data_IF_312912539167
#
_entry.id   IF_312912539167
#
_cell.length_a   1.000
_cell.length_b   1.000
_cell.length_c   1.000
_cell.angle_alpha   90.00
_cell.angle_beta   90.00
_cell.angle_gamma   90.00
#
_symmetry.space_group_name_H-M   'P 1'
#
loop_
_entity.id
_entity.type
_entity.pdbx_description
1 polymer ?
#
# COMPACT_ATOMS: atom_id res chain seq x y z
N UNK A 1 -4.62 0.94 -19.18
CA UNK A 1 -4.07 0.42 -19.65
C UNK A 1 -2.64 0.10 -19.36
N UNK A 2 -2.14 -1.24 -20.50
CA UNK A 2 -0.63 -2.15 -20.38
C UNK A 2 0.47 -0.97 -20.17
N UNK A 3 1.64 -1.30 -19.21
CA UNK A 3 2.70 -0.75 -18.92
C UNK A 3 3.81 -1.79 -19.20
N UNK A 4 5.05 -1.15 -19.80
CA UNK A 4 5.97 -2.49 -19.38
C UNK A 4 6.82 -1.65 -18.12
N UNK A 5 7.11 -2.38 -16.92
CA UNK A 5 7.79 -1.67 -15.77
C UNK A 5 9.01 -2.90 -15.47
N UNK A 6 10.36 -2.41 -15.55
CA UNK A 6 11.13 -3.74 -14.96
C UNK A 6 11.06 -4.99 -15.72
N UNK A 7 10.32 -4.93 -17.41
CA UNK A 7 10.06 -6.15 -18.04
C UNK A 7 8.99 -7.06 -17.23
N UNK A 8 8.17 -6.31 -16.74
CA UNK A 8 6.88 -7.26 -16.26
C UNK A 8 5.72 -6.43 -16.90
N UNK A 9 4.76 -6.59 -17.88
CA UNK A 9 3.31 -5.96 -17.80
C UNK A 9 2.29 -5.82 -16.58
N UNK A 10 1.99 -4.82 -16.34
CA UNK A 10 1.84 -4.03 -15.45
C UNK A 10 0.45 -3.76 -16.08
N UNK A 11 -0.75 -3.74 -15.30
CA UNK A 11 -2.31 -2.95 -15.72
C UNK A 11 -2.05 -1.91 -15.01
N UNK A 12 -2.19 -0.41 -15.24
CA UNK A 12 -1.83 0.40 -14.68
C UNK A 12 -3.65 1.26 -14.98
N UNK A 13 -3.94 1.94 -14.40
CA UNK A 13 -5.06 2.98 -14.66
C UNK A 13 -4.77 3.82 -15.30
N UNK A 14 -5.78 4.59 -16.37
CA UNK A 14 -5.50 5.24 -17.25
C UNK A 14 -5.83 6.68 -16.95
N UNK A 15 -5.75 7.01 -15.90
CA UNK A 15 -6.52 8.03 -15.13
C UNK A 15 -8.00 8.53 -15.44
N UNK A 16 -8.42 8.00 -16.57
CA UNK A 16 -9.68 8.35 -17.28
C UNK A 16 -10.60 9.38 -16.61
N UNK A 17 -11.11 8.62 -15.12
CA UNK A 17 -11.95 9.65 -14.49
C UNK A 17 -11.53 11.00 -13.92
N UNK A 18 -10.35 11.39 -13.72
CA UNK A 18 -9.56 12.44 -13.75
C UNK A 18 -10.37 13.52 -14.38
N UNK A 19 -10.14 13.16 -15.44
CA UNK A 19 -10.61 14.14 -16.83
C UNK A 19 -12.17 14.30 -17.02
N UNK A 20 -12.90 14.36 -15.88
CA UNK A 20 -14.18 14.23 -15.93
C UNK A 20 -14.73 15.26 -15.54
N UNK A 21 -15.47 16.11 -15.76
CA UNK A 21 -16.05 17.21 -15.48
C UNK A 21 -16.69 17.22 -13.75
N UNK A 22 -16.43 18.46 -13.17
CA UNK A 22 -17.10 18.17 -11.40
C UNK A 22 -18.33 18.08 -11.46
N UNK A 23 -19.23 18.49 -12.65
CA UNK A 23 -20.55 18.67 -12.59
C UNK A 23 -21.25 16.71 -13.02
N UNK A 24 -20.20 16.60 -13.40
CA UNK A 24 -20.58 14.84 -14.25
C UNK A 24 -20.52 13.84 -13.55
N UNK A 25 -19.31 14.14 -12.79
CA UNK A 25 -18.82 13.40 -11.27
C UNK A 25 -20.33 13.13 -9.99
N UNK A 26 -20.52 14.48 -9.87
CA UNK A 26 -21.51 14.97 -9.09
C UNK A 26 -22.95 14.29 -10.00
N UNK A 27 -22.85 14.30 -10.95
CA UNK A 27 -24.45 13.43 -11.37
C UNK A 27 -24.60 12.11 -11.23
N UNK A 28 -23.30 11.19 -11.13
CA UNK A 28 -22.76 10.22 -11.42
C UNK A 28 -23.12 9.60 -9.83
N UNK A 29 -22.46 10.63 -8.79
CA UNK A 29 -22.71 10.14 -7.45
C UNK A 29 -24.23 10.34 -7.01
N UNK A 30 -24.56 11.42 -7.57
CA UNK A 30 -26.08 11.60 -7.19
C UNK A 30 -27.04 10.32 -7.69
N UNK A 31 -26.47 9.87 -8.61
CA UNK A 31 -27.56 8.40 -9.48
C UNK A 31 -27.31 7.41 -8.68
N UNK A 32 -26.14 7.35 -8.05
CA UNK A 32 -25.82 6.48 -7.09
C UNK A 32 -24.93 4.92 -7.59
N UNK A 33 -23.91 5.47 -8.83
CA UNK A 33 -23.36 4.62 -9.71
C UNK A 33 -22.40 3.98 -9.24
N UNK A 34 -22.04 3.07 -8.87
CA UNK A 34 -20.96 1.97 -8.41
C UNK A 34 -19.71 2.73 -8.62
N UNK A 35 -19.09 3.22 -7.37
CA UNK A 35 -17.82 3.78 -7.65
C UNK A 35 -16.82 3.28 -7.05
N UNK A 36 -15.42 3.98 -6.79
CA UNK A 36 -14.25 3.75 -5.89
C UNK A 36 -13.36 5.48 -5.86
N UNK A 37 -13.08 4.95 -4.73
CA UNK A 37 -11.74 6.10 -3.89
C UNK A 37 -10.46 5.67 -4.59
N UNK A 38 -10.12 6.41 -5.13
CA UNK A 38 -8.84 6.01 -5.63
C UNK A 38 -7.43 7.43 -5.79
N UNK A 39 -6.75 6.85 -5.03
CA UNK A 39 -5.54 7.94 -4.88
C UNK A 39 -4.57 7.95 -5.96
N UNK A 40 -4.68 9.21 -6.35
CA UNK A 40 -3.72 10.13 -7.62
C UNK A 40 -2.67 9.78 -7.22
N UNK A 41 -1.70 9.21 -7.46
CA UNK A 41 -0.45 8.90 -7.17
C UNK A 41 0.54 9.80 -8.43
N UNK A 42 1.05 10.92 -8.00
CA UNK A 42 2.18 11.57 -8.41
C UNK A 42 3.03 10.58 -9.59
N UNK A 43 3.23 10.86 -10.66
CA UNK A 43 4.11 10.36 -12.07
C UNK A 43 5.06 10.43 -12.52
N UNK A 44 5.92 11.99 -11.58
CA UNK A 44 7.01 12.48 -11.63
C UNK A 44 7.61 12.54 -10.73
N UNK A 45 8.95 12.44 -10.31
CA UNK A 45 10.17 12.44 -9.18
C UNK A 45 10.32 11.20 -8.66
N UNK A 46 10.50 10.85 -7.40
CA UNK A 46 10.87 10.04 -6.60
C UNK A 46 10.40 10.28 -5.43
N UNK A 47 10.43 9.02 -4.86
CA UNK A 47 9.74 8.64 -3.14
C UNK A 47 10.67 8.11 -2.57
N UNK A 48 11.86 8.84 -1.25
CA UNK A 48 12.59 8.03 -0.73
C UNK A 48 11.95 7.72 0.56
N UNK A 49 12.48 6.36 1.21
CA UNK A 49 11.81 6.23 2.20
C UNK A 49 13.21 5.57 3.49
N UNK A 50 13.48 5.76 4.75
CA UNK A 50 14.49 4.90 5.16
C UNK A 50 13.81 3.98 6.30
N UNK A 51 14.32 2.38 5.43
CA UNK A 51 14.65 1.58 6.14
C UNK A 51 15.82 1.10 7.34
N UNK A 52 15.34 0.63 8.35
CA UNK A 52 16.94 0.52 9.30
C UNK A 52 17.81 -0.59 8.84
N UNK A 53 17.34 -1.66 8.06
CA UNK A 53 18.35 -2.54 7.53
C UNK A 53 18.76 -2.39 6.52
N UNK A 54 18.10 -1.55 5.54
CA UNK A 54 18.66 -1.34 4.22
C UNK A 54 18.67 -0.10 4.08
N UNK A 55 18.54 0.86 4.52
CA UNK A 55 18.78 2.37 4.38
C UNK A 55 18.09 3.24 3.69
N UNK A 56 18.28 4.11 3.10
CA UNK A 56 17.47 4.80 2.16
C UNK A 56 17.51 3.98 0.83
N UNK A 57 15.88 4.25 0.88
CA UNK A 57 15.15 3.19 -0.45
C UNK A 57 14.82 3.94 -1.17
N UNK A 58 15.00 4.74 -2.32
CA UNK A 58 14.36 5.64 -3.23
C UNK A 58 13.57 4.55 -4.91
N UNK A 59 12.18 4.96 -4.89
CA UNK A 59 11.26 4.58 -5.98
C UNK A 59 11.19 5.79 -6.64
N UNK A 60 11.03 5.56 -8.37
CA UNK A 60 10.55 6.35 -9.56
C UNK A 60 8.74 6.69 -9.14
N UNK A 61 8.13 7.47 -8.95
CA UNK A 61 6.88 7.70 -8.86
C UNK A 61 6.14 6.83 -9.85
N UNK A 62 6.99 7.05 -11.05
CA UNK A 62 5.82 6.49 -12.41
C UNK A 62 5.98 4.58 -12.16
N UNK A 63 6.82 4.03 -11.26
CA UNK A 63 6.50 2.92 -11.02
C UNK A 63 5.66 2.43 -9.84
N UNK A 64 5.16 3.25 -9.20
CA UNK A 64 3.93 3.23 -8.64
C UNK A 64 2.80 3.23 -9.39
N UNK A 65 1.65 2.41 -8.48
CA UNK A 65 0.45 2.64 -9.46
C UNK A 65 -0.97 3.01 -8.55
N UNK A 66 -1.60 3.87 -8.83
CA UNK A 66 -2.76 4.20 -8.39
C UNK A 66 -3.46 3.26 -7.86
N UNK A 67 -3.66 3.88 -6.06
CA UNK A 67 -3.96 2.38 -5.36
C UNK A 67 -5.77 3.08 -5.10
N UNK A 68 -6.26 1.24 -4.91
CA UNK A 68 -7.74 1.88 -4.86
C UNK A 68 -7.49 2.48 -2.99
N UNK A 69 -8.19 3.21 -2.30
CA UNK A 69 -8.35 3.77 -0.78
C UNK A 69 -9.55 2.99 -0.49
N UNK A 70 -10.65 3.40 -1.02
CA UNK A 70 -12.22 3.00 -0.89
C UNK A 70 -12.62 2.11 -1.61
N UNK A 71 -13.37 0.48 -1.48
CA UNK A 71 -14.28 0.37 -2.73
C UNK A 71 -15.50 0.64 -2.54
N UNK A 72 -16.60 -0.16 -3.79
CA UNK A 72 -17.43 0.59 -3.99
C UNK A 72 -18.64 0.06 -3.22
N UNK A 73 -18.05 -0.97 -2.42
CA UNK A 73 -18.82 -1.43 -0.90
C UNK A 73 -18.80 -0.64 0.14
N UNK A 74 -18.23 0.17 -0.09
CA UNK A 74 -17.81 1.33 0.61
C UNK A 74 -16.65 0.92 2.58
N UNK A 75 -16.39 -0.30 1.81
CA UNK A 75 -14.93 -0.86 2.74
C UNK A 75 -13.81 -0.09 2.35
N UNK A 76 -12.90 -0.04 2.91
CA UNK A 76 -11.50 0.50 2.74
C UNK A 76 -10.54 -0.79 2.28
N UNK A 77 -9.90 -0.28 1.36
CA UNK A 77 -8.42 -1.86 0.92
C UNK A 77 -7.39 -1.47 2.75
N UNK A 78 -7.03 -2.40 2.03
CA UNK A 78 -5.76 -3.05 3.59
C UNK A 78 -4.74 -2.03 3.24
N UNK A 79 -4.46 -1.62 1.80
CA UNK A 79 -3.41 -0.45 1.97
C UNK A 79 -4.06 0.80 2.96
N UNK A 80 -4.86 1.15 2.60
CA UNK A 80 -5.30 2.25 3.05
C UNK A 80 -5.71 2.35 5.01
N UNK A 81 -6.63 1.26 5.24
CA UNK A 81 -6.73 0.81 6.15
C UNK A 81 -5.32 1.34 7.52
N UNK A 82 -4.01 0.46 6.85
CA UNK A 82 -3.05 0.17 7.69
C UNK A 82 -2.32 1.26 8.06
N UNK A 83 -2.55 2.31 7.07
CA UNK A 83 -2.20 4.04 7.06
C UNK A 83 -2.71 4.64 7.89
N UNK A 84 -4.31 4.42 8.07
CA UNK A 84 -5.11 5.56 8.79
C UNK A 84 -4.69 4.46 10.61
N UNK A 85 -4.63 3.53 10.73
CA UNK A 85 -4.71 2.79 12.03
C UNK A 85 -3.55 2.52 12.14
N UNK A 86 -2.62 2.72 11.87
CA UNK A 86 -1.08 3.35 11.86
C UNK A 86 -0.60 4.70 12.60
N UNK A 87 -1.72 5.73 12.13
CA UNK A 87 -1.50 7.13 12.48
C UNK A 87 -2.25 7.22 13.93
N UNK A 88 -3.78 6.74 13.35
CA UNK A 88 -4.40 6.77 15.15
C UNK A 88 -4.33 5.98 15.98
N UNK A 89 -2.98 4.72 16.29
CA UNK A 89 -2.81 4.44 17.47
C UNK A 89 -1.52 4.24 17.31
N UNK A 90 -0.78 5.52 17.24
CA UNK A 90 0.54 6.01 17.14
C UNK A 90 1.79 5.17 16.80
N UNK A 91 1.75 4.73 15.67
CA UNK A 91 2.59 3.38 15.51
C UNK A 91 3.72 4.43 15.33
N UNK A 92 5.48 3.87 15.64
CA UNK A 92 6.12 4.68 15.23
C UNK A 92 7.06 3.74 14.03
N UNK A 93 7.26 2.12 14.20
CA UNK A 93 7.91 1.54 13.87
C UNK A 93 7.35 0.64 13.12
N UNK A 94 7.68 0.22 12.01
CA UNK A 94 6.78 -0.60 11.02
C UNK A 94 7.90 -2.01 10.44
N UNK A 95 7.52 -3.16 11.31
CA UNK A 95 7.78 -4.33 11.13
C UNK A 95 7.27 -5.07 9.71
N UNK A 96 7.75 -5.16 8.54
CA UNK A 96 7.39 -6.09 7.45
C UNK A 96 7.95 -7.28 7.07
N UNK A 97 7.81 -8.19 6.12
CA UNK A 97 8.83 -9.13 5.58
C UNK A 97 9.25 -7.61 4.19
N UNK A 98 10.06 -8.36 3.60
CA UNK A 98 10.92 -8.00 2.18
C UNK A 98 10.58 -7.52 1.32
N UNK A 99 9.11 -8.47 1.25
CA UNK A 99 8.08 -8.17 0.21
C UNK A 99 7.46 -6.74 0.33
N UNK A 100 7.10 -6.19 1.67
CA UNK A 100 6.54 -4.75 1.65
C UNK A 100 7.68 -3.76 1.38
N UNK A 101 8.72 -3.81 0.79
CA UNK A 101 9.41 -2.95 0.24
C UNK A 101 9.09 -1.86 -0.74
N UNK A 102 8.53 -2.76 -1.75
CA UNK A 102 8.00 -2.44 -2.75
C UNK A 102 6.71 -1.52 -2.66
N UNK A 103 6.01 -1.72 -1.03
CA UNK A 103 4.83 -1.16 -0.71
C UNK A 103 5.25 -0.04 0.18
N UNK A 104 6.24 0.27 0.87
CA UNK A 104 6.54 1.26 1.81
C UNK A 104 6.11 2.71 1.90
N UNK A 105 6.98 2.91 -0.17
CA UNK A 105 6.90 4.28 -0.22
C UNK A 105 5.22 4.79 -0.49
N UNK A 106 4.57 3.52 -1.18
CA UNK A 106 3.11 4.02 -1.29
C UNK A 106 2.46 4.13 -0.22
N UNK A 107 2.94 3.57 0.83
CA UNK A 107 1.83 4.56 1.96
C UNK A 107 2.47 5.40 2.81
N UNK A 108 3.59 5.83 2.35
CA UNK A 108 4.22 7.38 2.74
C UNK A 108 3.34 8.28 2.36
N UNK A 109 2.93 7.89 0.66
CA UNK A 109 2.46 9.01 -0.29
C UNK A 109 0.78 9.02 0.28
N UNK A 110 0.28 8.16 0.89
CA UNK A 110 -1.22 8.53 1.34
C UNK A 110 -0.94 9.02 2.59
N UNK A 111 0.02 8.74 3.61
CA UNK A 111 0.31 9.33 4.91
C UNK A 111 0.16 10.39 4.52
N UNK A 112 1.09 11.42 4.06
CA UNK A 112 1.43 12.74 3.44
C UNK A 112 0.29 13.45 3.38
N UNK A 113 -0.97 13.78 2.72
CA UNK A 113 -1.91 14.39 2.33
C UNK A 113 -2.80 14.31 3.78
N UNK A 114 -2.47 13.52 4.60
CA UNK A 114 -3.84 13.14 5.68
C UNK A 114 -3.35 13.69 7.26
N UNK A 115 -1.29 13.65 7.20
CA UNK A 115 -1.12 13.51 8.22
C UNK A 115 0.07 14.71 8.23
N UNK A 116 0.57 14.75 6.90
CA UNK A 116 1.56 15.25 6.67
C UNK A 116 2.89 14.19 6.69
N UNK A 117 4.01 14.91 6.75
CA UNK A 117 5.02 14.05 6.39
C UNK A 117 5.51 12.38 7.51
N UNK A 118 5.42 11.75 6.80
CA UNK A 118 5.26 10.35 7.66
C UNK A 118 6.78 10.15 8.31
N UNK A 119 6.39 9.32 9.78
CA UNK A 119 7.25 9.67 10.82
C UNK A 119 7.61 8.22 10.99
N UNK A 120 7.03 7.23 10.03
CA UNK A 120 7.24 5.55 10.42
C UNK A 120 8.54 5.36 10.34
N UNK A 121 9.55 4.28 10.86
CA UNK A 121 10.70 3.76 11.07
C UNK A 121 10.49 2.84 10.29
N UNK A 122 11.03 2.34 8.92
CA UNK A 122 10.71 1.05 8.42
C UNK A 122 11.38 -0.17 8.95
N UNK A 123 11.46 -1.19 8.62
CA UNK A 123 12.11 -2.24 9.31
C UNK A 123 11.43 -3.41 8.51
N UNK A 124 12.32 -3.65 7.38
CA UNK A 124 12.12 -5.07 6.72
C UNK A 124 13.01 -5.99 6.87
N UNK A 125 12.39 -7.28 7.36
CA UNK A 125 12.64 -8.22 7.64
C UNK A 125 13.15 -9.38 6.89
N UNK A 126 14.21 -10.01 6.31
CA UNK A 126 14.22 -11.25 5.08
C UNK A 126 14.30 -12.25 6.34
N UNK A 127 12.66 -12.84 6.35
CA UNK A 127 12.71 -14.16 6.79
C UNK A 127 13.01 -14.93 5.71
N UNK A 128 14.43 -15.66 6.08
CA UNK A 128 14.94 -17.17 5.00
C UNK A 128 14.03 -17.64 6.01
N UNK A 129 12.65 -18.37 5.64
CA UNK A 129 12.57 -19.77 5.62
C UNK A 129 13.43 -20.59 5.23
N UNK A 130 14.32 -21.43 5.96
CA UNK A 130 15.57 -22.56 5.54
C UNK A 130 14.07 -23.36 5.17
N UNK A 131 13.91 -23.76 4.00
CA UNK A 131 13.08 -24.78 4.11
C UNK A 131 13.40 -26.38 4.58
N UNK A 132 13.27 -26.59 5.89
CA UNK A 132 13.51 -27.75 6.61
C UNK A 132 12.78 -28.72 5.87
N UNK A 133 13.36 -29.49 4.81
CA UNK A 133 12.64 -30.88 4.50
C UNK A 133 11.83 -31.72 5.91
N UNK A 134 10.71 -31.36 5.98
CA UNK A 134 9.67 -32.44 6.56
C UNK A 134 10.37 -33.86 6.84
N UNK A 135 10.88 -34.64 7.60
CA UNK A 135 10.47 -35.35 8.18
C UNK A 135 10.73 -35.47 9.71
N UNK A 136 9.79 -34.64 10.16
CA UNK A 136 9.00 -34.85 11.46
C UNK A 136 8.03 -34.22 12.00
N UNK A 137 7.15 -35.08 12.26
CA UNK A 137 5.51 -34.85 12.90
C UNK A 137 5.30 -33.29 13.60
N UNK A 138 4.68 -32.79 12.92
CA UNK A 138 4.38 -31.03 13.69
C UNK A 138 4.05 -31.52 14.47
N UNK A 139 4.17 -30.81 15.88
CA UNK A 139 3.82 -31.12 17.13
C UNK A 139 2.35 -30.20 16.80
N UNK A 140 1.38 -30.25 17.24
CA UNK A 140 0.02 -30.08 17.86
C UNK A 140 0.03 -28.50 18.60
N UNK A 141 0.42 -27.39 18.26
CA UNK A 141 0.55 -26.03 19.67
C UNK A 141 -1.05 -26.50 20.14
N UNK A 142 -1.34 -26.44 21.58
CA UNK A 142 -2.74 -26.06 22.10
C UNK A 142 -2.73 -25.16 22.29
N UNK A 143 -3.85 -24.63 22.05
CA UNK A 143 -4.52 -23.43 21.66
C UNK A 143 -4.56 -22.30 22.61
N UNK A 144 -3.46 -21.58 22.44
CA UNK A 144 -3.23 -20.36 23.57
C UNK A 144 -4.75 -20.34 24.11
N UNK A 145 -4.88 -20.45 25.35
CA UNK A 145 -5.57 -19.71 26.11
C UNK A 145 -5.71 -17.88 26.46
N UNK A 146 -6.77 -17.35 25.95
CA UNK A 146 -6.63 -15.84 26.51
C UNK A 146 -7.79 -15.29 27.40
N UNK A 147 -6.79 -15.01 28.43
CA UNK A 147 -7.22 -13.96 29.58
C UNK A 147 -7.70 -12.97 29.05
#
# INVERSE_FOLDING_TARGET
MKRMVAGKEISIYDKRCLKLPKEEVERRLAAGEPHVIRFNMPTEGTTTFHDVIYGDITVNNEEMEDLILIKSDGYPTYNFANVVDDHLMGITHVVRGNEYLSSAPKYNRIYEPLAGKSRFMYIALLLQMRSIRSSASVPVIPPMRIW
#
